data_IF_899969043149
#
_entry.id   IF_899969043149
#
_cell.length_a   1.000
_cell.length_b   1.000
_cell.length_c   1.000
_cell.angle_alpha   90.00
_cell.angle_beta   90.00
_cell.angle_gamma   90.00
#
_symmetry.space_group_name_H-M   'P 1'
#
loop_
_entity.id
_entity.type
_entity.pdbx_description
1 polymer ?
#
# COMPACT_ATOMS: atom_id res chain seq x y z
N UNK A 1 -10.69 30.97 -15.76
CA UNK A 1 -9.85 30.22 -14.59
C UNK A 1 -9.95 28.72 -14.80
N UNK A 2 -9.45 28.01 -16.25
CA UNK A 2 -9.64 26.82 -17.02
C UNK A 2 -8.04 26.34 -17.29
N UNK A 3 -7.57 25.26 -16.18
CA UNK A 3 -6.20 24.48 -15.63
C UNK A 3 -5.85 24.28 -14.88
N UNK A 4 -6.20 24.64 -13.73
CA UNK A 4 -6.02 23.93 -12.34
C UNK A 4 -6.25 23.02 -11.75
N UNK A 5 -7.49 22.65 -12.35
CA UNK A 5 -8.32 21.38 -11.87
C UNK A 5 -7.42 20.37 -12.74
N UNK A 6 -6.99 20.46 -13.72
CA UNK A 6 -6.19 18.90 -14.57
C UNK A 6 -4.73 18.40 -13.69
N UNK A 7 -4.16 19.34 -13.08
CA UNK A 7 -2.86 19.57 -12.73
C UNK A 7 -3.03 18.47 -11.26
N UNK A 8 -4.62 18.97 -10.46
CA UNK A 8 -4.54 18.28 -9.54
C UNK A 8 -4.61 16.92 -9.48
N UNK A 9 -5.11 16.19 -10.63
CA UNK A 9 -5.86 15.18 -10.77
C UNK A 9 -3.99 14.45 -11.36
N UNK A 10 -3.52 14.92 -12.14
CA UNK A 10 -2.05 13.81 -12.23
C UNK A 10 -1.29 13.72 -11.09
N UNK A 11 -0.98 14.75 -10.25
CA UNK A 11 -0.66 15.11 -9.00
C UNK A 11 -0.91 14.11 -8.04
N UNK A 12 -2.07 13.43 -7.91
CA UNK A 12 -2.73 13.25 -6.91
C UNK A 12 -2.48 11.58 -7.12
N UNK A 13 -3.10 11.52 -9.14
CA UNK A 13 -2.52 10.37 -9.12
C UNK A 13 -0.81 9.45 -8.99
N UNK A 14 -0.35 10.48 -9.48
CA UNK A 14 1.25 10.21 -9.44
C UNK A 14 1.38 9.98 -7.72
N UNK A 15 1.35 11.02 -6.61
CA UNK A 15 1.12 10.35 -5.54
C UNK A 15 0.77 9.24 -4.77
N UNK A 16 -0.30 8.76 -5.89
CA UNK A 16 -0.82 7.54 -5.73
C UNK A 16 0.32 6.56 -5.75
N UNK A 17 0.13 6.57 -6.98
CA UNK A 17 1.52 5.50 -7.14
C UNK A 17 2.74 5.16 -6.73
N UNK A 18 2.86 6.39 -6.75
CA UNK A 18 4.25 6.92 -5.74
C UNK A 18 4.29 5.76 -4.01
N UNK A 19 2.93 5.88 -4.02
CA UNK A 19 2.38 4.97 -2.32
C UNK A 19 2.48 3.96 -2.11
N UNK A 20 2.06 3.55 -3.74
CA UNK A 20 2.23 2.08 -4.26
C UNK A 20 3.77 1.51 -4.01
N UNK A 21 4.04 2.21 -5.02
CA UNK A 21 5.68 1.32 -5.31
C UNK A 21 6.23 1.54 -3.82
N UNK A 22 6.00 2.98 -3.00
CA UNK A 22 6.67 2.96 -2.08
C UNK A 22 6.55 1.67 -0.86
N UNK A 23 5.69 1.39 -0.71
CA UNK A 23 4.77 0.37 0.04
C UNK A 23 5.34 -1.38 -0.85
N UNK A 24 5.93 -1.57 -1.92
CA UNK A 24 6.10 -2.73 -2.45
C UNK A 24 7.77 -3.02 -2.12
N UNK A 25 8.46 -1.04 -1.90
CA UNK A 25 10.12 -1.21 -1.74
C UNK A 25 9.71 -2.00 -0.39
N UNK A 26 8.95 -0.84 0.44
CA UNK A 26 9.07 -0.99 2.09
C UNK A 26 9.05 -2.97 2.11
N UNK A 27 8.29 -3.34 1.53
CA UNK A 27 7.79 -5.37 1.25
C UNK A 27 9.09 -5.85 1.21
N UNK A 28 9.68 -5.69 0.14
CA UNK A 28 10.99 -6.42 -0.40
C UNK A 28 12.45 -6.10 0.51
N UNK A 29 12.15 -4.87 1.42
CA UNK A 29 13.19 -4.58 2.43
C UNK A 29 13.04 -4.81 3.68
N UNK A 30 11.42 -5.12 4.07
CA UNK A 30 11.08 -5.61 5.25
C UNK A 30 11.22 -7.23 4.92
N UNK A 31 11.21 -8.17 3.40
CA UNK A 31 11.36 -9.44 3.32
C UNK A 31 12.83 -9.94 3.72
N UNK A 32 13.50 -9.04 3.45
CA UNK A 32 15.34 -9.10 3.61
C UNK A 32 15.67 -8.51 4.50
N UNK A 33 15.25 -7.66 5.49
CA UNK A 33 15.80 -7.35 7.23
C UNK A 33 15.22 -8.02 7.94
N UNK A 34 13.89 -8.97 7.96
CA UNK A 34 12.88 -9.54 9.03
C UNK A 34 12.36 -8.40 9.62
N UNK A 35 12.09 -7.22 9.23
CA UNK A 35 12.15 -6.66 10.42
C UNK A 35 10.27 -5.96 10.06
N UNK A 36 9.79 -6.44 11.09
CA UNK A 36 7.93 -6.55 11.48
C UNK A 36 7.65 -5.15 11.76
N UNK A 37 7.99 -4.29 11.80
CA UNK A 37 7.99 -2.40 12.05
C UNK A 37 7.99 -2.61 10.24
N UNK A 38 8.88 -2.97 9.35
CA UNK A 38 8.83 -2.29 7.72
C UNK A 38 7.92 -3.20 7.36
N UNK A 39 6.94 -4.37 7.86
CA UNK A 39 6.19 -4.39 7.14
C UNK A 39 4.51 -4.06 7.68
N UNK A 40 4.62 -3.32 9.11
CA UNK A 40 3.55 -3.04 9.37
C UNK A 40 3.40 -1.18 8.93
N UNK A 41 4.61 -0.62 8.05
CA UNK A 41 4.42 0.74 7.57
C UNK A 41 4.11 0.59 6.57
N UNK A 42 4.46 -0.83 5.76
CA UNK A 42 3.84 -0.88 4.63
C UNK A 42 2.55 -1.17 4.51
N UNK A 43 1.64 -1.49 5.38
CA UNK A 43 0.57 -1.75 5.93
C UNK A 43 -0.93 -0.65 5.64
N UNK A 44 0.20 0.53 6.68
CA UNK A 44 -0.42 2.17 6.71
C UNK A 44 -0.43 2.65 5.67
N UNK A 45 0.78 2.68 4.94
CA UNK A 45 0.80 3.28 3.48
C UNK A 45 0.00 2.54 2.63
N UNK A 46 -0.22 1.30 2.22
CA UNK A 46 -1.47 1.03 1.61
C UNK A 46 -2.93 1.06 2.20
N UNK A 47 -3.19 1.20 3.88
CA UNK A 47 -4.25 1.97 4.36
C UNK A 47 -5.60 2.61 3.43
N UNK A 48 -4.68 3.93 2.91
CA UNK A 48 -5.15 5.21 2.36
C UNK A 48 -6.01 4.51 0.54
N UNK A 49 -5.01 4.04 0.11
CA UNK A 49 -5.21 2.99 -1.12
C UNK A 49 -6.42 1.83 -0.99
N UNK A 50 -5.98 1.23 0.05
CA UNK A 50 -7.71 0.16 0.05
C UNK A 50 -8.52 1.07 0.42
N UNK A 51 -8.60 2.06 1.13
CA UNK A 51 -9.94 3.05 1.23
C UNK A 51 -10.24 3.51 0.03
N UNK A 52 -9.66 4.18 -0.76
CA UNK A 52 -9.85 4.59 -1.77
C UNK A 52 -10.59 3.34 -2.93
N UNK A 53 -10.17 2.06 -2.63
CA UNK A 53 -10.46 1.30 -3.74
C UNK A 53 -12.03 0.27 -3.03
N UNK A 54 -12.13 0.40 -1.46
CA UNK A 54 -13.58 0.19 -0.74
C UNK A 54 -14.47 0.03 -1.41
N UNK A 55 -14.55 2.05 -2.04
CA UNK A 55 -15.50 2.24 -2.63
C UNK A 55 -16.11 1.32 -4.19
N UNK A 56 -15.04 0.33 -4.80
CA UNK A 56 -15.51 0.17 -6.05
C UNK A 56 -16.23 -0.81 -6.13
N UNK A 57 -16.99 -1.04 -7.00
CA UNK A 57 -18.30 -1.94 -7.30
C UNK A 57 -17.38 -3.11 -8.56
N UNK A 58 -16.71 -2.48 -8.95
CA UNK A 58 -15.78 -3.86 -9.62
C UNK A 58 -14.58 -4.48 -9.19
N UNK A 59 -14.29 -5.35 -10.21
CA UNK A 59 -13.03 -6.27 -9.51
C UNK A 59 -12.21 -5.48 -9.49
N UNK A 60 -11.66 -3.90 -9.02
CA UNK A 60 -10.50 -3.05 -8.20
C UNK A 60 -10.86 -3.24 -6.91
N UNK A 61 -12.08 -3.72 -6.13
CA UNK A 61 -12.42 -3.56 -4.76
C UNK A 61 -11.20 -4.78 -4.26
N UNK A 62 -10.72 -5.60 -4.88
CA UNK A 62 -10.15 -6.62 -4.55
C UNK A 62 -8.50 -6.16 -4.14
N UNK A 63 -8.24 -4.83 -4.97
CA UNK A 63 -7.18 -4.40 -4.68
C UNK A 63 -6.92 -3.77 -2.91
N UNK A 64 -8.18 -3.97 -2.65
CA UNK A 64 -8.62 -3.11 -1.24
C UNK A 64 -7.62 -3.98 0.17
N UNK A 65 -7.65 -5.64 -0.43
CA UNK A 65 -6.97 -6.70 0.10
C UNK A 65 -5.31 -6.34 -0.13
N UNK A 66 -4.71 -5.92 -0.94
CA UNK A 66 -3.53 -5.19 -0.70
C UNK A 66 -2.57 -4.77 0.83
N UNK A 67 -3.30 -4.56 1.64
CA UNK A 67 -2.59 -4.26 2.96
C UNK A 67 -2.39 -5.63 3.73
N UNK A 68 -3.77 -6.58 3.59
CA UNK A 68 -3.43 -8.14 3.94
C UNK A 68 -2.15 -8.55 3.83
N UNK A 69 -1.70 -8.70 2.47
CA UNK A 69 -0.38 -9.49 2.34
C UNK A 69 0.59 -8.93 3.08
N UNK A 70 1.19 -7.71 3.01
CA UNK A 70 2.23 -7.64 4.05
C UNK A 70 1.80 -8.02 5.34
N UNK A 71 0.77 -7.90 5.64
CA UNK A 71 0.28 -8.23 7.46
C UNK A 71 0.17 -9.80 7.37
N UNK A 72 0.05 -10.29 6.50
CA UNK A 72 -0.30 -11.84 6.71
C UNK A 72 1.74 -12.26 6.45
N UNK A 73 2.08 -11.90 5.55
CA UNK A 73 3.90 -11.80 5.70
C UNK A 73 4.33 -11.02 7.18
N UNK A 74 4.02 -10.07 7.60
CA UNK A 74 4.38 -10.12 9.53
C UNK A 74 3.87 -10.77 9.88
N UNK A 75 2.94 -11.69 9.76
CA UNK A 75 2.45 -12.78 10.93
C UNK A 75 3.78 -13.53 10.69
N UNK A 76 3.53 -14.53 9.72
CA UNK A 76 4.57 -15.39 9.20
C UNK A 76 5.98 -15.02 10.16
N UNK A 77 6.76 -13.74 9.92
CA UNK A 77 7.74 -13.76 10.72
C UNK A 77 7.95 -13.86 11.78
N UNK A 78 6.76 -13.29 12.63
CA UNK A 78 6.79 -13.31 13.90
C UNK A 78 6.82 -14.41 14.17
N UNK A 79 6.09 -15.34 13.63
CA UNK A 79 5.89 -17.24 13.83
C UNK A 79 7.11 -17.77 13.53
N UNK A 80 8.33 -17.32 13.09
CA UNK A 80 9.26 -17.81 12.51
C UNK A 80 10.39 -17.45 13.91
N UNK A 81 10.55 -15.95 14.34
CA UNK A 81 11.17 -15.50 15.56
C UNK A 81 10.88 -16.39 17.29
N UNK A 82 10.16 -16.93 16.77
CA UNK A 82 9.92 -17.60 18.04
C UNK A 82 10.91 -19.06 17.95
#
# INVERSE_FOLDING_TARGET
MCGRENMNVFWIGGLFWLSIGAALVFLIRGVMRQQFLSFLLCALLLLPSAYYFSGAENAYRWIMLSPLVPLLAAGWLSMKKR
#
